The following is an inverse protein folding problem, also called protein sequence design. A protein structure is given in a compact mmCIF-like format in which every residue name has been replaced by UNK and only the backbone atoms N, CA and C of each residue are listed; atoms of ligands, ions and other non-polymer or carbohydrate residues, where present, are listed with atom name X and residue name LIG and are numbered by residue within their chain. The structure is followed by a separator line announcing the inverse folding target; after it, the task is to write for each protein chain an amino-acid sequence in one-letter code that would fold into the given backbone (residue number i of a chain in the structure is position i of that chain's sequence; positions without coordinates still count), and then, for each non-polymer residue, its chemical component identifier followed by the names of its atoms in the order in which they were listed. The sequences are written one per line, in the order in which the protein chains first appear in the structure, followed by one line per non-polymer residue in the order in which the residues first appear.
data_IF_441203905833
#
_entry.id   IF_441203905833
#
_cell.length_a   1.000
_cell.length_b   1.000
_cell.length_c   1.000
_cell.angle_alpha   90.00
_cell.angle_beta   90.00
_cell.angle_gamma   90.00
#
_symmetry.space_group_name_H-M   'P 1'
#
loop_
_entity.id
_entity.type
_entity.pdbx_description
1 polymer ?
#
# COMPACT_ATOMS: atom_id res chain seq x y z
N UNK A 1 52.29 25.27 12.50
CA UNK A 1 51.73 25.95 11.12
C UNK A 1 51.42 24.55 11.14
N UNK A 2 49.58 24.94 11.01
CA UNK A 2 49.07 23.59 10.84
C UNK A 2 48.31 23.66 9.97
N UNK A 3 47.77 22.45 9.11
CA UNK A 3 47.96 21.90 8.07
C UNK A 3 47.13 22.98 6.42
N UNK A 4 45.64 23.47 7.22
CA UNK A 4 45.36 24.28 6.79
C UNK A 4 45.73 25.79 6.27
N UNK A 5 47.02 26.03 6.99
CA UNK A 5 47.95 26.98 6.79
C UNK A 5 49.04 27.05 5.68
N UNK A 6 49.44 25.67 6.21
CA UNK A 6 50.29 25.32 4.90
C UNK A 6 49.63 25.03 2.98
N UNK A 7 48.04 24.73 3.47
CA UNK A 7 47.45 24.91 2.12
C UNK A 7 47.19 26.07 1.63
N UNK A 8 46.57 26.76 2.50
CA UNK A 8 46.41 28.60 2.56
C UNK A 8 48.03 29.18 1.96
N UNK A 9 49.21 28.71 2.08
CA UNK A 9 50.45 29.43 1.53
C UNK A 9 50.86 28.69 0.23
N UNK A 10 50.75 27.39 0.16
CA UNK A 10 50.32 27.02 -1.22
C UNK A 10 49.83 27.33 -2.71
N UNK A 11 48.54 27.78 -2.27
CA UNK A 11 47.41 28.36 -3.09
C UNK A 11 48.21 29.96 -3.31
N UNK A 12 48.16 30.77 -2.67
CA UNK A 12 48.35 31.83 -2.19
C UNK A 12 49.97 32.29 -2.64
N UNK A 13 50.90 31.19 -3.37
CA UNK A 13 52.32 31.45 -3.67
C UNK A 13 52.10 30.70 -5.40
N UNK A 14 50.99 29.84 -5.18
CA UNK A 14 50.54 29.31 -7.01
C UNK A 14 50.17 30.92 -7.56
N UNK A 15 49.32 31.71 -6.76
CA UNK A 15 48.88 32.81 -7.30
C UNK A 15 49.57 33.33 -7.43
N UNK A 16 50.88 33.63 -6.64
CA UNK A 16 51.73 34.90 -6.87
C UNK A 16 52.40 34.95 -7.43
N UNK A 17 52.60 33.48 -8.51
CA UNK A 17 53.38 32.85 -9.36
C UNK A 17 52.70 32.93 -10.52
N UNK A 18 51.80 32.49 -11.12
CA UNK A 18 50.71 32.06 -12.41
C UNK A 18 49.88 32.68 -12.21
N UNK A 19 49.35 33.67 -11.50
CA UNK A 19 48.10 34.54 -11.59
C UNK A 19 48.39 35.47 -11.29
N UNK A 20 48.72 37.02 -11.91
CA UNK A 20 49.33 38.40 -11.99
C UNK A 20 48.09 38.57 -11.28
N UNK A 21 47.76 39.62 -10.38
CA UNK A 21 47.11 40.59 -9.60
C UNK A 21 45.82 39.99 -9.33
N UNK A 22 45.52 39.75 -7.81
CA UNK A 22 44.46 39.09 -7.45
C UNK A 22 42.91 40.00 -7.84
N UNK A 23 42.73 39.70 -9.54
CA UNK A 23 41.26 40.33 -10.14
C UNK A 23 40.00 39.40 -9.16
N UNK A 24 39.41 39.89 -8.50
CA UNK A 24 37.80 39.89 -8.02
C UNK A 24 37.34 39.47 -9.03
N UNK A 25 37.19 37.98 -9.01
CA UNK A 25 36.35 37.08 -10.07
C UNK A 25 34.85 37.43 -9.62
N UNK A 26 34.41 37.96 -10.67
CA UNK A 26 32.82 38.54 -10.14
C UNK A 26 31.83 37.12 -10.58
N UNK A 27 31.14 36.53 -9.87
CA UNK A 27 30.48 35.26 -9.40
C UNK A 27 29.28 34.69 -10.37
N UNK A 28 29.77 35.81 -11.92
CA UNK A 28 28.77 35.37 -12.91
C UNK A 28 29.78 34.50 -13.95
N UNK A 29 31.02 34.31 -13.38
CA UNK A 29 31.74 33.50 -13.94
C UNK A 29 32.83 32.12 -13.68
N UNK A 30 31.99 31.73 -12.06
CA UNK A 30 32.64 30.80 -12.17
C UNK A 30 32.36 29.42 -12.47
N UNK A 31 32.81 28.20 -12.88
CA UNK A 31 32.05 27.16 -13.72
C UNK A 31 31.13 26.55 -12.78
N UNK A 32 29.75 26.35 -13.08
CA UNK A 32 29.01 25.72 -12.10
C UNK A 32 29.75 24.59 -11.53
N UNK A 33 29.28 24.53 -9.65
CA UNK A 33 29.83 23.81 -9.09
C UNK A 33 29.78 22.05 -9.92
N UNK A 34 31.20 21.61 -9.87
CA UNK A 34 31.57 20.47 -10.55
C UNK A 34 31.07 19.56 -9.64
N UNK A 35 30.46 18.42 -11.05
CA UNK A 35 29.29 17.60 -10.06
C UNK A 35 30.54 17.15 -9.11
N UNK A 36 30.07 16.80 -7.90
CA UNK A 36 31.08 16.38 -7.00
C UNK A 36 31.29 14.48 -7.40
N UNK A 37 32.30 13.46 -7.20
CA UNK A 37 32.34 12.49 -7.08
C UNK A 37 31.17 12.02 -6.31
N UNK A 38 30.53 12.11 -5.38
CA UNK A 38 29.38 12.05 -5.08
C UNK A 38 28.12 12.01 -5.45
N UNK A 39 27.94 13.07 -6.55
CA UNK A 39 26.80 13.13 -7.28
C UNK A 39 26.90 12.41 -8.33
N UNK A 40 27.96 12.26 -9.05
CA UNK A 40 28.26 10.98 -10.47
C UNK A 40 28.09 9.84 -10.12
N UNK A 41 28.15 9.56 -8.67
CA UNK A 41 28.02 7.67 -8.12
C UNK A 41 26.14 7.71 -8.24
N UNK A 42 25.85 8.95 -7.67
CA UNK A 42 24.29 8.66 -7.23
C UNK A 42 23.85 8.77 -8.78
N UNK A 43 23.91 9.35 -9.56
CA UNK A 43 23.71 9.48 -11.06
C UNK A 43 23.69 8.17 -11.90
N UNK A 44 24.67 7.33 -11.57
CA UNK A 44 25.47 6.75 -12.48
C UNK A 44 24.94 5.30 -11.50
N UNK A 45 24.64 5.04 -10.45
CA UNK A 45 24.08 4.12 -9.48
C UNK A 45 23.03 3.50 -9.79
N UNK A 46 23.25 1.91 -10.39
CA UNK A 46 21.61 0.65 -10.47
C UNK A 46 21.20 -0.21 -9.24
N UNK A 47 20.33 0.03 -8.74
CA UNK A 47 19.80 -1.02 -7.71
C UNK A 47 20.13 -2.32 -7.89
N UNK A 48 20.21 -2.85 -9.03
CA UNK A 48 20.79 -3.97 -9.48
C UNK A 48 21.62 -3.82 -11.30
N UNK A 49 22.99 -3.92 -11.09
CA UNK A 49 23.49 -3.35 -12.21
C UNK A 49 24.13 -4.72 -13.06
N UNK A 50 23.31 -4.64 -14.54
CA UNK A 50 23.57 -5.59 -15.47
C UNK A 50 25.04 -5.16 -16.23
N UNK A 51 25.49 -6.63 -17.13
CA UNK A 51 26.82 -6.55 -17.45
C UNK A 51 26.59 -5.31 -18.73
N UNK A 52 25.70 -4.98 -18.98
CA UNK A 52 25.37 -4.14 -20.00
C UNK A 52 25.61 -2.43 -19.86
N UNK A 53 25.62 -2.03 -18.03
CA UNK A 53 25.42 -0.74 -17.71
C UNK A 53 26.68 -0.23 -17.46
N UNK A 54 28.09 -0.95 -17.69
CA UNK A 54 29.72 -0.94 -17.72
C UNK A 54 29.36 -0.06 -19.05
N UNK A 55 29.24 1.06 -19.46
CA UNK A 55 29.71 2.12 -20.67
C UNK A 55 31.19 2.49 -20.37
N UNK A 56 32.39 1.93 -19.49
CA UNK A 56 33.96 2.15 -19.28
C UNK A 56 34.48 3.68 -18.52
N UNK A 57 33.30 4.57 -18.76
CA UNK A 57 33.71 5.57 -18.01
C UNK A 57 34.04 5.73 -16.45
N UNK A 58 34.40 6.69 -16.40
CA UNK A 58 35.24 6.50 -14.81
C UNK A 58 34.11 6.67 -13.61
N UNK A 59 32.75 7.20 -14.00
CA UNK A 59 31.72 7.09 -13.52
C UNK A 59 31.27 5.70 -13.29
N UNK A 60 30.92 5.10 -14.24
CA UNK A 60 30.58 3.84 -14.03
C UNK A 60 31.33 2.82 -13.77
N UNK A 61 32.94 2.89 -13.72
CA UNK A 61 34.06 2.18 -12.94
C UNK A 61 33.87 2.57 -11.19
N UNK A 62 33.53 3.84 -10.42
CA UNK A 62 33.55 4.13 -9.45
C UNK A 62 31.92 3.58 -8.78
N UNK A 63 30.77 3.53 -9.45
CA UNK A 63 29.88 2.95 -9.33
C UNK A 63 29.70 1.71 -9.35
N UNK A 64 30.49 0.85 -10.33
CA UNK A 64 30.61 -0.52 -9.98
C UNK A 64 31.46 -0.59 -8.90
N UNK A 65 32.34 -0.14 -8.15
CA UNK A 65 33.72 -0.55 -7.13
C UNK A 65 32.74 0.04 -6.00
N UNK A 66 31.46 0.62 -5.77
CA UNK A 66 30.77 0.82 -4.86
C UNK A 66 29.89 0.31 -4.68
N UNK A 67 29.02 -0.53 -6.33
CA UNK A 67 28.08 -1.70 -6.14
C UNK A 67 28.78 -3.18 -5.28
N UNK A 68 29.74 -3.13 -6.10
CA UNK A 68 30.59 -4.86 -4.95
C UNK A 68 30.54 -4.76 -3.96
N UNK A 69 30.92 -3.81 -3.07
CA UNK A 69 31.19 -3.09 -1.60
C UNK A 69 29.74 -3.84 -1.24
N UNK A 70 28.63 -3.61 -2.14
CA UNK A 70 27.23 -3.74 -1.35
C UNK A 70 27.00 -5.35 -1.08
N UNK A 71 26.63 -5.09 0.46
CA UNK A 71 25.80 -6.64 0.63
C UNK A 71 24.69 -7.37 0.47
N UNK A 72 24.71 -7.64 -1.08
CA UNK A 72 23.27 -7.70 -1.29
C UNK A 72 22.57 -9.01 -1.13
N UNK A 73 22.33 -9.84 0.18
CA UNK A 73 21.88 -11.05 0.73
C UNK A 73 20.41 -10.63 1.23
N UNK A 74 20.19 -8.87 2.27
CA UNK A 74 19.18 -8.29 2.74
C UNK A 74 19.19 -7.19 2.33
N UNK A 75 18.34 -6.38 1.97
CA UNK A 75 17.98 -5.09 1.67
C UNK A 75 16.93 -4.41 3.48
N UNK A 76 17.53 -3.15 3.24
CA UNK A 76 17.10 -2.22 4.19
C UNK A 76 15.63 -1.63 3.94
N UNK A 77 14.76 -1.46 4.79
CA UNK A 77 13.40 -0.74 4.18
C UNK A 77 12.70 0.54 4.80
N UNK A 78 12.73 1.86 4.06
CA UNK A 78 12.32 3.18 5.06
C UNK A 78 10.43 2.84 4.48
N UNK A 79 10.62 2.54 5.82
CA UNK A 79 8.62 2.22 6.07
C UNK A 79 8.02 3.86 6.49
N UNK A 80 8.57 4.80 6.46
CA UNK A 80 7.90 6.13 6.63
C UNK A 80 6.92 6.55 6.24
N UNK A 81 6.40 6.19 4.50
CA UNK A 81 5.58 6.22 3.51
C UNK A 81 4.26 4.96 3.73
N UNK A 82 4.45 4.19 5.01
CA UNK A 82 3.71 2.65 4.36
C UNK A 82 2.26 3.08 4.40
N UNK A 83 2.15 4.18 4.92
CA UNK A 83 0.33 4.60 4.56
C UNK A 83 0.10 4.82 3.47
N UNK A 84 0.56 5.69 2.67
CA UNK A 84 0.54 5.44 1.26
C UNK A 84 0.84 4.17 0.11
N UNK A 85 1.45 3.40 0.96
CA UNK A 85 2.08 2.37 -0.22
C UNK A 85 3.36 2.63 -0.67
N UNK A 86 3.75 3.79 0.08
CA UNK A 86 5.24 3.68 -1.18
C UNK A 86 6.07 3.29 0.34
N UNK A 87 7.16 2.21 -0.14
CA UNK A 87 8.14 2.19 0.59
C UNK A 87 9.45 1.77 -0.41
N UNK A 88 10.78 2.49 0.13
CA UNK A 88 11.83 3.07 0.19
C UNK A 88 12.67 1.54 0.07
N UNK A 89 13.28 0.96 -0.60
CA UNK A 89 14.45 -0.39 -0.32
C UNK A 89 15.21 0.25 -0.65
N UNK A 90 17.35 -0.24 0.09
CA UNK A 90 18.16 -0.23 -0.42
C UNK A 90 19.08 -1.26 0.16
N UNK A 91 20.27 -1.64 -0.38
CA UNK A 91 21.67 -2.43 0.25
C UNK A 91 21.78 -1.86 1.05
N UNK A 92 22.11 -2.95 1.88
CA UNK A 92 23.32 -2.28 2.95
C UNK A 92 24.84 -1.84 3.03
N UNK A 93 25.35 -1.19 3.92
CA UNK A 93 26.30 -1.19 3.86
C UNK A 93 27.28 -2.18 4.90
N UNK A 94 28.73 -1.51 4.56
CA UNK A 94 29.20 -2.51 5.61
C UNK A 94 29.31 -2.12 6.82
N UNK A 95 29.10 -0.87 7.41
CA UNK A 95 28.81 -0.73 8.26
C UNK A 95 27.49 -1.29 9.63
N UNK A 96 26.75 -1.13 8.87
CA UNK A 96 24.89 -1.71 9.00
C UNK A 96 25.33 -3.51 9.05
N UNK A 97 25.94 -3.99 8.27
CA UNK A 97 26.39 -5.19 7.66
C UNK A 97 26.97 -5.89 9.45
N UNK A 98 28.33 -4.94 9.73
CA UNK A 98 28.84 -5.48 10.53
C UNK A 98 28.26 -5.31 12.47
N UNK A 99 27.05 -4.46 11.91
CA UNK A 99 26.19 -4.03 13.41
C UNK A 99 24.87 -4.99 13.50
N UNK A 100 25.02 -5.98 12.02
CA UNK A 100 23.77 -7.13 12.31
C UNK A 100 22.56 -6.94 11.56
N UNK A 101 22.28 -5.30 11.00
CA UNK A 101 21.62 -4.61 10.66
C UNK A 101 20.74 -5.51 9.76
N UNK A 102 19.25 -5.51 9.76
CA UNK A 102 18.59 -6.75 8.65
C UNK A 102 18.69 -8.04 8.63
N UNK A 103 19.52 -8.61 9.48
CA UNK A 103 19.64 -9.73 9.90
C UNK A 103 19.69 -10.59 11.24
N UNK A 104 20.03 -9.89 12.79
CA UNK A 104 19.76 -9.94 13.69
C UNK A 104 19.14 -8.53 14.49
N UNK A 105 18.93 -7.59 14.09
CA UNK A 105 17.99 -6.23 13.70
C UNK A 105 17.38 -6.17 12.73
N UNK A 106 16.43 -5.66 13.41
CA UNK A 106 14.83 -5.36 12.30
C UNK A 106 15.37 -4.39 11.08
N UNK A 107 14.92 -4.82 9.69
CA UNK A 107 15.97 -4.03 8.58
C UNK A 107 14.99 -2.79 8.55
N UNK A 108 14.11 -1.73 8.98
CA UNK A 108 13.79 -1.19 8.75
C UNK A 108 14.27 -0.16 9.46
N UNK A 109 14.68 1.11 8.83
CA UNK A 109 15.96 2.37 8.80
C UNK A 109 15.81 2.84 10.04
N UNK A 110 14.48 3.10 10.54
CA UNK A 110 14.23 3.64 12.09
C UNK A 110 13.63 3.04 12.81
N UNK A 111 14.19 1.49 12.95
CA UNK A 111 13.46 0.52 14.31
C UNK A 111 14.35 -0.16 14.37
N UNK A 112 15.23 0.11 15.59
CA UNK A 112 16.06 -1.07 16.63
C UNK A 112 15.91 -2.35 17.21
N UNK A 113 14.56 -2.87 16.93
CA UNK A 113 14.01 -4.07 17.28
C UNK A 113 14.65 -5.43 17.19
N UNK A 114 15.01 -6.31 18.18
CA UNK A 114 15.58 -7.56 17.56
C UNK A 114 15.07 -8.63 17.97
N UNK A 115 13.87 -8.13 18.62
CA UNK A 115 13.12 -9.42 19.14
C UNK A 115 11.94 -10.00 17.91
N UNK A 116 11.34 -11.08 17.60
CA UNK A 116 10.63 -11.78 16.18
C UNK A 116 10.57 -11.55 15.35
N UNK A 117 11.86 -10.96 15.11
CA UNK A 117 12.54 -11.42 13.57
C UNK A 117 11.98 -12.09 12.86
N UNK A 118 11.40 -11.51 11.58
CA UNK A 118 10.90 -12.64 10.73
C UNK A 118 11.21 -12.27 8.82
N UNK A 119 12.02 -13.22 8.13
CA UNK A 119 12.61 -12.86 6.83
C UNK A 119 11.01 -13.21 5.84
N UNK A 120 11.28 -11.89 4.92
CA UNK A 120 10.13 -11.97 4.14
C UNK A 120 10.52 -11.80 2.67
N UNK A 121 10.25 -12.57 1.47
CA UNK A 121 10.80 -12.43 0.24
C UNK A 121 9.33 -10.91 0.16
N UNK A 122 9.81 -9.83 -0.82
CA UNK A 122 9.06 -9.08 -1.34
C UNK A 122 9.45 -8.70 -2.66
N UNK A 123 8.49 -8.27 -3.49
CA UNK A 123 8.70 -8.04 -4.81
C UNK A 123 8.52 -6.57 -5.25
N UNK A 124 10.23 -6.18 -4.95
CA UNK A 124 10.70 -4.69 -5.39
C UNK A 124 9.97 -3.92 -6.55
N UNK A 125 9.24 -3.44 -7.10
CA UNK A 125 8.89 -2.80 -8.24
C UNK A 125 9.77 -1.52 -7.96
N UNK A 126 10.24 -0.98 -8.59
CA UNK A 126 10.93 0.05 -8.90
C UNK A 126 11.22 1.08 -10.26
N UNK A 127 11.03 2.05 -10.00
CA UNK A 127 11.22 2.77 -12.11
C UNK A 127 13.00 3.02 -11.59
N UNK A 128 13.90 3.09 -12.88
CA UNK A 128 14.66 3.67 -12.50
C UNK A 128 15.03 3.56 -14.37
N UNK A 129 15.99 5.03 -14.24
CA UNK A 129 16.33 5.58 -15.82
C UNK A 129 15.04 5.48 -16.65
N UNK A 130 13.95 6.00 -16.11
CA UNK A 130 12.34 5.51 -16.75
C UNK A 130 12.13 4.43 -17.40
N UNK A 131 12.56 3.47 -16.91
CA UNK A 131 12.06 2.08 -17.08
C UNK A 131 11.63 1.39 -15.79
N UNK A 132 10.68 0.45 -15.79
CA UNK A 132 9.88 0.10 -14.48
C UNK A 132 10.77 -1.58 -14.39
N UNK A 133 11.64 -1.46 -13.44
CA UNK A 133 11.99 -3.01 -13.42
C UNK A 133 11.39 -3.86 -11.28
N UNK A 134 11.68 -4.74 -11.51
CA UNK A 134 11.22 -5.51 -10.77
C UNK A 134 12.29 -6.45 -10.08
N UNK A 135 12.83 -6.99 -8.53
CA UNK A 135 13.20 -7.04 -8.07
C UNK A 135 12.67 -8.00 -6.83
N UNK A 136 12.77 -9.27 -6.71
CA UNK A 136 12.61 -9.88 -5.61
C UNK A 136 13.81 -10.05 -4.72
N UNK A 137 13.56 -9.33 -3.62
CA UNK A 137 14.17 -9.28 -2.56
C UNK A 137 13.85 -9.97 -1.04
N UNK A 138 14.93 -9.81 0.21
CA UNK A 138 14.75 -10.55 1.00
C UNK A 138 14.84 -9.46 2.12
N UNK A 139 14.17 -9.46 2.92
CA UNK A 139 13.96 -7.92 4.00
C UNK A 139 13.60 -9.14 5.37
N UNK A 140 14.40 -8.60 6.59
CA UNK A 140 14.12 -9.18 7.78
C UNK A 140 13.18 -8.07 8.71
N UNK A 141 12.38 -8.13 9.16
CA UNK A 141 11.81 -7.25 9.64
C UNK A 141 11.28 -8.02 11.32
N UNK A 142 10.81 -7.14 12.11
CA UNK A 142 10.05 -7.24 13.78
C UNK A 142 8.62 -7.12 13.36
N UNK A 143 7.42 -7.62 14.27
CA UNK A 143 6.13 -7.85 13.43
C UNK A 143 5.52 -6.67 13.50
N UNK A 144 5.96 -5.58 13.74
CA UNK A 144 5.39 -4.12 14.05
C UNK A 144 5.79 -3.97 12.79
N UNK A 145 6.67 -3.78 11.92
CA UNK A 145 7.06 -3.38 10.48
C UNK A 145 7.00 -4.13 9.84
N UNK A 146 6.68 -5.47 9.77
CA UNK A 146 5.96 -6.77 8.94
C UNK A 146 4.21 -5.75 8.70
N UNK A 147 3.58 -5.67 9.71
CA UNK A 147 2.30 -4.51 9.51
C UNK A 147 2.09 -3.76 8.42
N UNK A 148 3.35 -2.98 9.20
CA UNK A 148 3.33 -1.66 8.00
C UNK A 148 3.90 -1.65 6.43
N UNK A 149 4.70 -3.06 6.02
CA UNK A 149 5.49 -3.44 5.25
C UNK A 149 3.86 -3.77 4.21
N UNK A 150 3.06 -4.60 4.68
CA UNK A 150 1.48 -5.31 4.28
C UNK A 150 0.40 -3.97 5.15
N UNK A 151 0.34 -3.09 4.96
CA UNK A 151 -0.18 -2.55 5.43
C UNK A 151 -1.44 -1.90 4.47
N UNK A 152 -1.60 -1.61 3.27
CA UNK A 152 -2.26 -2.04 2.14
C UNK A 152 -3.24 -3.33 2.22
N UNK A 153 -2.46 -4.47 1.76
CA UNK A 153 -2.74 -5.43 1.99
C UNK A 153 -3.96 -5.90 3.03
N UNK A 154 -3.23 -5.73 4.30
CA UNK A 154 -4.45 -5.48 5.26
C UNK A 154 -6.03 -4.95 5.48
N UNK A 155 -5.43 -3.91 5.06
CA UNK A 155 -6.48 -2.66 4.90
C UNK A 155 -7.30 -2.99 4.46
N UNK A 156 -6.96 -3.27 2.64
CA UNK A 156 -7.80 -3.40 1.31
C UNK A 156 -8.84 -5.00 2.05
N UNK A 157 -7.92 -6.19 2.69
CA UNK A 157 -8.77 -7.40 3.13
C UNK A 157 -10.14 -6.85 4.25
N UNK A 158 -9.60 -5.84 4.92
CA UNK A 158 -10.23 -5.52 6.61
C UNK A 158 -11.72 -4.27 5.96
N UNK A 159 -11.67 -3.93 5.02
CA UNK A 159 -12.64 -3.15 4.15
C UNK A 159 -13.59 -4.17 3.32
N UNK A 160 -12.87 -5.01 2.38
CA UNK A 160 -13.63 -6.04 1.74
C UNK A 160 -14.89 -7.15 2.73
N UNK A 161 -14.11 -6.78 4.54
CA UNK A 161 -14.44 -7.86 4.84
C UNK A 161 -15.90 -7.65 5.69
N UNK A 162 -15.74 -5.80 5.83
CA UNK A 162 -16.76 -5.17 6.13
C UNK A 162 -17.96 -4.73 4.73
N UNK A 163 -17.56 -5.16 3.68
CA UNK A 163 -18.51 -4.79 2.52
C UNK A 163 -19.47 -5.83 2.58
N UNK A 164 -18.80 -7.17 2.94
CA UNK A 164 -19.50 -8.45 2.84
C UNK A 164 -20.09 -8.91 3.91
N UNK A 165 -19.86 -7.99 5.21
CA UNK A 165 -20.64 -8.24 5.94
C UNK A 165 -22.03 -7.31 6.18
N UNK A 166 -22.11 -5.94 5.89
CA UNK A 166 -22.99 -4.94 5.44
C UNK A 166 -23.98 -5.93 4.07
N UNK A 167 -23.51 -6.06 2.90
CA UNK A 167 -24.27 -6.52 2.33
C UNK A 167 -24.93 -8.00 2.70
N UNK A 168 -24.26 -8.81 3.46
CA UNK A 168 -25.07 -9.75 4.07
C UNK A 168 -25.85 -9.95 5.09
N UNK A 169 -25.92 -8.86 5.84
CA UNK A 169 -26.81 -7.71 6.75
C UNK A 169 -28.17 -7.28 5.75
N UNK A 170 -27.93 -5.98 5.08
CA UNK A 170 -29.05 -5.92 3.92
C UNK A 170 -29.38 -7.31 3.31
N UNK A 171 -29.22 -8.08 2.73
CA UNK A 171 -30.11 -9.41 2.50
C UNK A 171 -30.94 -9.55 3.61
N UNK A 172 -30.21 -9.78 4.42
CA UNK A 172 -30.79 -10.77 5.71
C UNK A 172 -32.51 -9.87 5.86
N UNK A 173 -31.72 -7.83 5.72
CA UNK A 173 -33.24 -7.59 6.43
C UNK A 173 -34.13 -7.30 5.62
N UNK A 174 -33.79 -7.15 3.70
CA UNK A 174 -34.83 -7.53 2.66
C UNK A 174 -35.48 -9.19 2.61
N UNK A 175 -34.72 -10.21 3.33
CA UNK A 175 -35.66 -11.35 3.38
C UNK A 175 -36.68 -10.92 4.57
N UNK A 176 -35.86 -10.41 5.93
CA UNK A 176 -37.13 -10.22 7.28
C UNK A 176 -38.33 -9.63 6.61
N UNK A 177 -38.25 -8.08 5.89
CA UNK A 177 -39.06 -7.19 5.73
C UNK A 177 -40.09 -8.15 4.46
N UNK A 178 -39.33 -9.50 3.56
CA UNK A 178 -40.43 -9.92 2.61
C UNK A 178 -41.12 -10.99 3.14
N UNK A 179 -40.93 -11.76 4.21
CA UNK A 179 -41.35 -12.75 5.14
C UNK A 179 -42.42 -12.33 6.01
N UNK A 180 -42.25 -10.11 6.71
CA UNK A 180 -43.41 -9.73 7.00
C UNK A 180 -44.79 -9.26 6.12
N UNK A 181 -44.19 -9.39 5.02
CA UNK A 181 -45.28 -8.27 3.99
C UNK A 181 -45.60 -9.94 3.62
N UNK A 182 -45.44 -11.39 3.37
CA UNK A 182 -46.47 -11.89 3.04
C UNK A 182 -47.10 -12.72 4.01
N UNK A 183 -46.57 -12.55 5.73
CA UNK A 183 -47.50 -12.78 6.56
C UNK A 183 -48.58 -11.76 6.89
N UNK A 184 -48.30 -10.82 6.54
CA UNK A 184 -49.71 -9.37 6.74
C UNK A 184 -50.48 -10.19 5.47
N UNK A 185 -50.10 -10.28 4.67
CA UNK A 185 -50.86 -10.67 3.10
C UNK A 185 -52.05 -11.62 3.47
N UNK A 186 -51.28 -13.04 4.09
CA UNK A 186 -52.21 -13.81 4.40
C UNK A 186 -52.65 -14.16 5.88
N UNK A 187 -52.72 -12.70 6.77
CA UNK A 187 -53.59 -12.63 7.54
C UNK A 187 -54.62 -11.92 7.22
N UNK A 188 -54.11 -10.92 6.36
CA UNK A 188 -55.42 -10.23 5.34
C UNK A 188 -56.41 -11.13 4.68
N UNK A 189 -55.49 -12.34 3.92
CA UNK A 189 -56.49 -13.47 3.27
C UNK A 189 -57.75 -14.28 4.40
N UNK A 190 -57.08 -14.99 5.70
CA UNK A 190 -57.85 -15.32 6.44
C UNK A 190 -58.77 -14.51 6.52
N UNK A 191 -58.49 -13.49 7.01
CA UNK A 191 -59.83 -12.31 7.68
C UNK A 191 -60.82 -12.05 6.52
N UNK A 192 -60.47 -11.97 5.48
CA UNK A 192 -61.54 -11.49 4.33
C UNK A 192 -62.08 -13.07 4.33
N UNK A 193 -61.65 -13.77 4.53
CA UNK A 193 -62.53 -14.56 3.56
C UNK A 193 -63.46 -16.14 5.38
N UNK A 194 -63.09 -15.34 6.86
CA UNK A 194 -64.22 -15.25 7.70
C UNK A 194 -65.03 -14.23 7.66
N UNK A 195 -64.59 -12.92 7.19
CA UNK A 195 -65.94 -12.04 7.01
C UNK A 195 -66.71 -12.58 5.92
N UNK A 196 -66.51 -13.12 5.12
CA UNK A 196 -67.24 -13.91 4.09
C UNK A 196 -68.10 -14.57 4.35
N UNK A 197 -67.68 -15.38 5.10
CA UNK A 197 -67.91 -17.33 5.78
C UNK A 197 -69.18 -16.18 6.65
N UNK A 198 -68.76 -15.17 7.34
CA UNK A 198 -70.47 -14.87 8.26
C UNK A 198 -71.00 -13.98 7.97
N UNK A 199 -71.20 -13.45 6.72
CA UNK A 199 -72.25 -12.92 5.83
C UNK A 199 -72.73 -13.54 5.00
N UNK A 200 -72.22 -14.53 4.49
CA UNK A 200 -72.89 -15.85 3.94
C UNK A 200 -73.94 -16.82 4.98
N UNK A 201 -73.69 -16.85 6.40
CA UNK A 201 -74.13 -17.39 7.21
C UNK A 201 -75.16 -16.54 7.76
N UNK A 202 -74.91 -15.49 7.79
CA UNK A 202 -76.21 -14.16 7.69
C UNK A 202 -77.53 -14.26 7.08
N UNK A 203 -76.99 -14.36 5.31
CA UNK A 203 -77.89 -14.51 4.47
C UNK A 203 -78.88 -16.30 4.49
N UNK A 204 -77.94 -17.38 4.47
CA UNK A 204 -78.87 -18.22 4.90
C UNK A 204 -80.10 -17.95 5.99
N UNK A 205 -79.64 -17.23 7.41
CA UNK A 205 -80.68 -17.19 8.32
C UNK A 205 -81.72 -16.23 7.69
N UNK A 206 -81.37 -15.70 6.60
CA UNK A 206 -82.36 -14.41 6.29
C UNK A 206 -83.69 -15.20 5.15
N UNK A 207 -82.75 -16.40 5.10
CA UNK A 207 -84.08 -16.99 3.64
C UNK A 207 -85.64 -17.25 4.03
N UNK A 208 -86.70 -16.74 3.56
CA UNK A 208 -87.94 -17.59 4.35
C UNK A 208 -87.80 -18.78 3.62
N UNK A 209 -88.68 -19.53 4.42
CA UNK A 209 -88.98 -20.76 4.10
C UNK A 209 -90.26 -20.70 3.40
N UNK A 210 -90.40 -20.78 2.19
CA UNK A 210 -90.82 -20.80 0.55
C UNK A 210 -91.81 -22.45 0.78
N UNK A 211 -92.83 -22.25 1.82
CA UNK A 211 -94.13 -23.96 2.14
C UNK A 211 -94.90 -22.99 0.65
N UNK A 212 -94.19 -23.73 -0.58
CA UNK A 212 -95.16 -24.20 -1.72
C UNK A 212 -96.23 -25.15 -1.54
N UNK A 213 -97.92 -24.61 -1.48
CA UNK A 213 -98.66 -25.72 -1.71
C UNK A 213 -99.93 -25.11 -2.65
N UNK A 214 -99.77 -25.08 -3.90
CA UNK A 214 -100.88 -24.75 -5.15
C UNK A 214 -102.38 -25.56 -5.38
N UNK A 215 -102.75 -25.78 -4.97
CA UNK A 215 -104.17 -25.62 -5.86
C UNK A 215 -104.88 -27.22 -6.31
N UNK A 216 -105.66 -27.02 -5.57
CA UNK A 216 -106.61 -28.81 -6.10
C UNK A 216 -107.73 -28.48 -5.56
N UNK A 217 -108.93 -27.40 -6.90
CA UNK A 217 -110.19 -28.07 -6.98
C UNK A 217 -110.88 -28.07 -8.23
N UNK A 218 -111.54 -29.45 -8.31
CA UNK A 218 -111.79 -29.91 -9.95
C UNK A 218 -113.79 -29.37 -9.69
N UNK A 219 -114.50 -29.16 -10.64
CA UNK A 219 -115.67 -29.25 -10.76
C UNK A 219 -116.34 -27.82 -10.07
#
# INVERSE_FOLDING_TARGET
MNEWERHQKRLDEYFRYYGGARKEVPAEGLPAPASTDLDLIRDTFRFIREDGDDDGTQASRMARRYYDRLHKEYCLADLSRYRTGQVGMRWRVDAEVMRGKGQIECGAVGCSERAGLATFEVNFAYVEAGEGKQALVKLVVCPECAYKLHYKKIKGLKEGLRERAGSREARSEKKSRSKDKKSKREKGRKRSRSRSRERSARRRRRSPSSSSSGSGRSR
#
